data_IF_932071638587
#
_entry.id   IF_932071638587
#
_cell.length_a   1.000
_cell.length_b   1.000
_cell.length_c   1.000
_cell.angle_alpha   90.00
_cell.angle_beta   90.00
_cell.angle_gamma   90.00
#
_symmetry.space_group_name_H-M   'P 1'
#
loop_
_entity.id
_entity.type
_entity.pdbx_description
1 polymer ?
#
# COMPACT_ATOMS: atom_id res chain seq x y z
N UNK A 1 -52.96 -64.56 -7.05
CA UNK A 1 -53.80 -66.24 -7.74
C UNK A 1 -55.10 -65.97 -6.66
N UNK A 2 -56.08 -65.47 -7.20
CA UNK A 2 -56.84 -65.87 -8.05
C UNK A 2 -57.94 -65.06 -8.01
N UNK A 3 -58.73 -64.62 -9.07
CA UNK A 3 -58.61 -64.93 -10.28
C UNK A 3 -59.89 -65.55 -10.74
N UNK A 4 -61.09 -64.61 -11.36
CA UNK A 4 -62.38 -65.07 -12.60
C UNK A 4 -62.34 -63.88 -13.31
N UNK A 5 -62.97 -64.02 -14.40
CA UNK A 5 -62.89 -63.94 -15.87
C UNK A 5 -64.36 -63.65 -16.03
N UNK A 6 -64.67 -62.76 -16.39
CA UNK A 6 -66.26 -62.38 -18.14
C UNK A 6 -66.31 -61.21 -18.70
N UNK A 7 -66.41 -61.48 -20.06
CA UNK A 7 -66.01 -60.57 -21.10
C UNK A 7 -67.37 -59.83 -22.09
N UNK A 8 -66.76 -59.11 -21.76
CA UNK A 8 -67.65 -57.94 -23.23
C UNK A 8 -68.67 -58.22 -23.89
N UNK A 9 -69.14 -57.10 -24.33
CA UNK A 9 -69.86 -57.04 -25.08
C UNK A 9 -69.87 -55.00 -25.60
N UNK A 10 -70.74 -54.56 -26.99
CA UNK A 10 -69.47 -53.53 -27.28
C UNK A 10 -70.42 -52.58 -27.54
N UNK A 11 -69.67 -51.60 -27.87
CA UNK A 11 -69.30 -49.87 -28.57
C UNK A 11 -70.91 -48.94 -28.49
N UNK A 12 -71.24 -47.71 -29.21
CA UNK A 12 -69.52 -46.98 -29.25
C UNK A 12 -70.86 -45.17 -29.49
N UNK A 13 -70.56 -44.26 -28.73
CA UNK A 13 -70.79 -42.84 -28.66
C UNK A 13 -69.70 -42.49 -29.40
N UNK A 14 -70.23 -41.24 -30.73
CA UNK A 14 -69.71 -40.12 -30.87
C UNK A 14 -70.45 -38.89 -31.47
N UNK A 15 -69.98 -37.85 -31.04
CA UNK A 15 -70.93 -36.73 -31.28
C UNK A 15 -70.24 -35.17 -31.27
N UNK A 16 -69.46 -34.75 -32.51
CA UNK A 16 -68.74 -34.24 -32.42
C UNK A 16 -69.20 -32.01 -32.03
N UNK A 17 -67.71 -31.80 -31.46
CA UNK A 17 -67.64 -30.25 -31.15
C UNK A 17 -68.00 -29.28 -31.96
N UNK A 18 -68.77 -28.10 -31.50
CA UNK A 18 -68.04 -26.49 -32.07
C UNK A 18 -68.13 -26.02 -30.74
N UNK A 19 -66.89 -24.88 -30.78
CA UNK A 19 -66.71 -24.13 -29.43
C UNK A 19 -65.59 -23.60 -30.27
N UNK A 20 -66.14 -21.43 -30.13
CA UNK A 20 -65.37 -20.55 -30.88
C UNK A 20 -64.08 -20.21 -29.86
N UNK A 21 -63.38 -19.16 -30.92
CA UNK A 21 -62.05 -18.37 -30.72
C UNK A 21 -61.87 -17.80 -29.28
N UNK A 22 -60.59 -17.65 -28.84
CA UNK A 22 -60.15 -16.78 -28.03
C UNK A 22 -58.47 -17.04 -28.48
N UNK A 23 -57.79 -16.32 -28.90
CA UNK A 23 -56.08 -16.65 -29.03
C UNK A 23 -55.92 -14.79 -28.68
N UNK A 24 -55.30 -15.39 -27.47
CA UNK A 24 -54.32 -13.80 -26.61
C UNK A 24 -53.33 -14.33 -27.42
N UNK A 25 -52.78 -12.94 -28.40
CA UNK A 25 -50.83 -12.96 -28.47
C UNK A 25 -50.64 -12.37 -27.54
N UNK A 26 -49.99 -13.25 -26.24
CA UNK A 26 -48.96 -12.44 -25.16
C UNK A 26 -47.97 -12.15 -26.39
N UNK A 27 -47.77 -10.89 -26.56
CA UNK A 27 -46.28 -10.82 -26.71
C UNK A 27 -45.79 -10.32 -25.53
N UNK A 28 -43.83 -10.82 -25.60
CA UNK A 28 -43.07 -10.87 -24.38
C UNK A 28 -42.74 -9.54 -24.71
N UNK A 29 -43.06 -8.71 -23.54
CA UNK A 29 -42.59 -7.22 -23.48
C UNK A 29 -40.68 -7.55 -22.92
N UNK A 30 -40.12 -7.55 -23.99
CA UNK A 30 -38.41 -7.22 -23.82
C UNK A 30 -38.17 -6.51 -23.02
N UNK A 31 -38.76 -6.04 -21.87
CA UNK A 31 -37.89 -5.12 -20.52
C UNK A 31 -36.72 -5.59 -21.00
N UNK A 32 -35.60 -4.89 -21.95
CA UNK A 32 -34.38 -4.94 -21.56
C UNK A 32 -33.54 -4.20 -20.26
N UNK A 33 -33.77 -4.84 -19.38
CA UNK A 33 -33.17 -4.24 -17.69
C UNK A 33 -32.02 -4.28 -18.39
N UNK A 34 -31.52 -2.63 -18.27
CA UNK A 34 -30.03 -2.30 -18.02
C UNK A 34 -29.49 -3.49 -16.74
N UNK A 35 -28.60 -4.49 -17.32
CA UNK A 35 -27.51 -4.56 -16.14
C UNK A 35 -27.19 -3.34 -15.27
N UNK A 36 -27.88 -2.86 -14.01
CA UNK A 36 -26.28 -2.41 -13.24
C UNK A 36 -25.09 -2.48 -13.36
N UNK A 37 -24.70 -2.38 -14.08
CA UNK A 37 -22.96 -1.76 -13.96
C UNK A 37 -22.21 -2.62 -12.89
N UNK A 38 -22.50 -3.62 -12.55
CA UNK A 38 -21.61 -4.38 -11.13
C UNK A 38 -20.29 -3.70 -10.73
N UNK A 39 -20.42 -3.59 -9.60
CA UNK A 39 -19.01 -2.98 -8.67
C UNK A 39 -18.19 -4.03 -8.85
N UNK A 40 -16.89 -4.03 -9.28
CA UNK A 40 -15.49 -4.61 -9.25
C UNK A 40 -14.53 -4.54 -8.43
N UNK A 41 -14.42 -5.75 -7.53
CA UNK A 41 -13.46 -5.11 -6.63
C UNK A 41 -12.26 -6.14 -7.22
N UNK A 42 -10.95 -4.92 -7.33
CA UNK A 42 -9.77 -5.69 -7.90
C UNK A 42 -8.65 -5.66 -6.61
N UNK A 43 -7.83 -6.98 -6.26
CA UNK A 43 -6.46 -6.52 -5.28
C UNK A 43 -5.23 -7.54 -6.28
N UNK A 44 -3.99 -6.77 -6.02
CA UNK A 44 -3.34 -7.63 -6.46
C UNK A 44 -2.18 -6.86 -6.53
N UNK A 45 -0.77 -7.39 -7.08
CA UNK A 45 0.43 -6.48 -7.12
C UNK A 45 -0.19 -5.51 -8.33
N UNK A 46 0.12 -4.38 -8.37
CA UNK A 46 0.38 -3.22 -9.63
C UNK A 46 2.07 -3.55 -10.82
N UNK A 47 1.25 -4.51 -11.67
CA UNK A 47 1.85 -4.56 -12.61
C UNK A 47 2.23 -4.05 -14.02
N UNK A 48 1.21 -2.51 -13.62
CA UNK A 48 1.51 -1.63 -15.29
C UNK A 48 0.80 -0.30 -14.68
N UNK A 49 1.43 0.63 -15.01
CA UNK A 49 0.42 2.37 -14.78
C UNK A 49 1.20 3.38 -16.07
N UNK A 50 0.36 3.56 -16.87
CA UNK A 50 0.73 4.88 -17.79
C UNK A 50 -0.75 5.45 -17.05
N UNK A 51 -0.12 6.45 -17.47
CA UNK A 51 -1.03 8.25 -17.75
C UNK A 51 -1.03 8.39 -19.35
N UNK A 52 -2.34 9.25 -19.47
CA UNK A 52 -2.32 9.52 -21.02
C UNK A 52 -1.66 10.82 -21.49
N UNK A 53 -1.65 11.72 -20.41
CA UNK A 53 -0.86 13.05 -21.03
C UNK A 53 -0.05 13.30 -19.53
N UNK A 54 1.65 13.27 -20.05
CA UNK A 54 2.54 13.83 -18.80
C UNK A 54 2.08 14.94 -18.28
N UNK A 55 1.78 15.91 -18.92
CA UNK A 55 1.73 17.41 -18.66
C UNK A 55 0.63 17.79 -18.21
N UNK A 56 -0.48 17.20 -18.06
CA UNK A 56 -1.93 17.45 -17.08
C UNK A 56 -2.08 16.65 -15.97
N UNK A 57 -2.04 17.11 -14.62
CA UNK A 57 -2.29 16.79 -13.49
C UNK A 57 -3.39 16.28 -13.41
N UNK A 58 -4.27 16.44 -14.26
CA UNK A 58 -5.61 15.97 -13.63
C UNK A 58 -5.64 14.43 -14.90
N UNK A 59 -4.54 14.07 -16.05
CA UNK A 59 -5.02 13.24 -16.44
C UNK A 59 -5.33 11.88 -16.42
N UNK A 60 -6.25 11.18 -17.31
CA UNK A 60 -6.63 9.98 -17.27
C UNK A 60 -5.69 9.09 -17.62
N UNK A 61 -5.31 7.86 -16.95
CA UNK A 61 -4.94 6.68 -17.90
C UNK A 61 -5.56 5.43 -17.12
N UNK A 62 -4.23 4.57 -17.33
CA UNK A 62 -4.98 3.10 -17.03
C UNK A 62 -3.34 2.27 -15.53
N UNK A 63 -4.08 1.61 -15.23
CA UNK A 63 -2.85 0.45 -14.21
C UNK A 63 -3.44 -0.58 -14.81
N UNK A 64 -2.57 -1.49 -14.35
CA UNK A 64 -2.79 -3.00 -14.73
C UNK A 64 -2.56 -3.75 -13.13
N UNK A 65 -3.38 -4.49 -12.59
CA UNK A 65 -3.31 -5.42 -11.43
C UNK A 65 -3.61 -6.59 -11.62
N UNK A 66 -1.87 -7.74 -11.63
CA UNK A 66 -2.16 -8.73 -11.93
C UNK A 66 -2.15 -8.18 -13.37
N UNK A 67 -3.06 -9.27 -14.12
CA UNK A 67 -3.43 -9.30 -15.80
C UNK A 67 -4.73 -8.50 -15.64
N UNK A 68 -5.51 -7.23 -14.93
CA UNK A 68 -6.38 -7.05 -15.18
C UNK A 68 -6.14 -6.05 -15.61
N UNK A 69 -6.69 -4.99 -16.30
CA UNK A 69 -6.69 -3.77 -17.47
C UNK A 69 -7.68 -2.52 -16.24
N UNK A 70 -7.75 -1.86 -15.91
CA UNK A 70 -8.17 -0.75 -15.44
C UNK A 70 -7.94 0.78 -15.47
N UNK A 71 -8.93 1.19 -16.36
CA UNK A 71 -8.88 2.83 -16.48
C UNK A 71 -9.10 3.18 -14.98
N UNK A 72 -8.18 4.63 -15.02
CA UNK A 72 -8.24 5.22 -14.15
C UNK A 72 -8.68 6.67 -14.40
N UNK A 73 -10.03 7.31 -14.19
CA UNK A 73 -10.53 8.37 -14.76
C UNK A 73 -9.74 9.71 -14.54
N UNK A 74 -9.67 10.83 -15.09
CA UNK A 74 -9.42 11.99 -14.93
C UNK A 74 -9.91 12.18 -13.34
N UNK A 75 -8.72 12.69 -12.50
CA UNK A 75 -9.47 13.67 -11.47
C UNK A 75 -9.26 13.06 -10.47
N UNK A 76 -9.70 11.36 -10.31
CA UNK A 76 -9.44 10.41 -9.15
C UNK A 76 -8.15 10.53 -8.49
N UNK A 77 -8.22 10.95 -7.08
CA UNK A 77 -7.03 10.70 -6.36
C UNK A 77 -7.25 9.39 -5.97
N UNK A 78 -5.71 8.86 -5.76
CA UNK A 78 -5.28 7.68 -5.17
C UNK A 78 -4.71 7.40 -3.83
N UNK A 79 -5.24 6.69 -3.25
CA UNK A 79 -4.95 7.18 -1.88
C UNK A 79 -3.69 6.16 -1.24
N UNK A 80 -2.70 6.89 -1.07
CA UNK A 80 -1.33 5.65 -0.49
C UNK A 80 -1.72 6.10 1.37
N UNK A 81 -0.28 5.72 1.90
CA UNK A 81 0.10 6.11 3.32
C UNK A 81 0.80 7.45 3.24
N UNK A 82 -0.71 8.04 3.90
CA UNK A 82 -0.30 9.59 4.12
C UNK A 82 -0.26 10.43 3.13
N UNK A 83 -0.65 10.22 1.80
CA UNK A 83 -0.91 11.00 0.99
C UNK A 83 -2.07 10.38 0.06
N UNK A 84 -2.27 11.49 -0.98
CA UNK A 84 -3.57 11.37 -1.78
C UNK A 84 -3.02 11.78 -2.87
N UNK A 85 -2.72 11.40 -4.14
CA UNK A 85 -2.07 11.71 -5.58
C UNK A 85 -3.48 11.74 -6.76
N UNK A 86 -2.77 12.24 -7.53
CA UNK A 86 -3.26 12.06 -8.97
C UNK A 86 -2.49 11.05 -9.74
N UNK A 87 -3.08 9.91 -10.90
CA UNK A 87 -2.16 9.52 -11.29
C UNK A 87 -0.84 9.91 -11.99
N UNK A 88 -1.29 11.52 -12.42
CA UNK A 88 0.41 11.89 -13.20
C UNK A 88 1.14 12.41 -12.04
N UNK A 89 1.20 12.65 -10.73
CA UNK A 89 1.86 12.42 -9.70
C UNK A 89 2.80 11.59 -9.25
N UNK A 90 1.93 10.63 -9.47
CA UNK A 90 2.84 9.00 -9.29
C UNK A 90 3.95 9.24 -9.98
N UNK A 91 3.68 9.76 -11.10
CA UNK A 91 5.10 9.89 -11.89
C UNK A 91 5.68 10.89 -11.70
N UNK A 92 5.66 12.33 -11.37
CA UNK A 92 6.56 13.49 -10.62
C UNK A 92 7.14 13.30 -9.66
N UNK A 93 6.42 12.31 -8.90
CA UNK A 93 7.02 12.02 -7.00
C UNK A 93 7.31 10.36 -6.63
N UNK A 94 7.97 10.09 -8.23
CA UNK A 94 8.60 8.91 -8.24
C UNK A 94 9.68 8.72 -7.68
N UNK A 95 10.79 8.24 -6.99
CA UNK A 95 11.78 8.60 -6.93
C UNK A 95 13.12 8.77 -7.94
N UNK A 96 14.15 9.74 -7.65
CA UNK A 96 14.99 10.06 -8.83
C UNK A 96 15.07 9.26 -9.67
N UNK A 97 15.74 7.89 -9.43
CA UNK A 97 16.36 6.79 -9.82
C UNK A 97 15.38 6.29 -10.79
N UNK A 98 14.25 6.51 -10.45
CA UNK A 98 12.69 5.81 -11.47
C UNK A 98 12.80 6.92 -12.41
N UNK A 99 12.37 8.34 -11.58
CA UNK A 99 12.34 9.06 -12.83
C UNK A 99 13.31 9.38 -14.32
N UNK A 100 14.38 9.05 -13.96
CA UNK A 100 16.30 9.32 -14.56
C UNK A 100 15.28 7.97 -16.33
N UNK A 101 14.70 7.06 -15.87
CA UNK A 101 14.78 5.76 -16.73
C UNK A 101 13.11 5.99 -16.96
N UNK A 102 12.08 6.86 -16.72
CA UNK A 102 10.85 7.22 -16.97
C UNK A 102 10.24 6.09 -16.58
N UNK A 103 10.61 5.08 -15.37
CA UNK A 103 9.66 4.49 -14.77
C UNK A 103 9.00 4.93 -13.62
N UNK A 104 7.68 3.99 -13.09
CA UNK A 104 7.49 4.92 -11.87
C UNK A 104 7.87 4.81 -10.59
N UNK A 105 8.58 3.66 -10.63
CA UNK A 105 9.38 3.13 -9.07
C UNK A 105 8.31 2.78 -8.42
N UNK A 106 6.76 2.26 -8.79
CA UNK A 106 6.03 1.34 -8.15
C UNK A 106 6.46 -0.07 -8.83
N UNK A 107 5.93 -0.52 -10.04
CA UNK A 107 6.28 -1.72 -10.14
C UNK A 107 7.72 -2.47 -9.79
N UNK A 108 7.37 -3.73 -8.94
CA UNK A 108 8.41 -4.24 -8.45
C UNK A 108 9.36 -4.86 -9.81
N UNK A 109 8.99 -4.70 -11.05
CA UNK A 109 9.96 -5.02 -12.19
C UNK A 109 10.60 -3.64 -13.08
N UNK A 110 10.53 -2.70 -12.31
CA UNK A 110 11.43 -1.42 -12.65
C UNK A 110 12.38 -1.52 -12.74
N UNK A 111 13.81 -1.26 -12.97
CA UNK A 111 14.71 -1.60 -13.14
C UNK A 111 15.48 -0.88 -12.12
N UNK A 112 15.10 0.62 -12.06
CA UNK A 112 15.46 1.42 -11.06
C UNK A 112 15.03 0.88 -9.86
N UNK A 113 14.10 0.43 -9.49
CA UNK A 113 13.94 -0.51 -7.90
C UNK A 113 15.23 -1.64 -7.75
N UNK A 114 15.65 -2.32 -8.71
CA UNK A 114 16.31 -3.54 -8.65
C UNK A 114 17.85 -3.24 -8.56
N UNK A 115 17.84 -1.62 -8.43
CA UNK A 115 19.19 -1.47 -8.27
C UNK A 115 20.27 -1.56 -9.55
N UNK A 116 20.12 -1.99 -10.84
CA UNK A 116 20.22 -2.15 -12.14
C UNK A 116 20.81 -1.07 -12.80
N UNK A 117 20.27 0.36 -12.01
CA UNK A 117 20.61 1.41 -12.64
C UNK A 117 22.25 2.30 -12.45
N UNK A 118 22.44 1.82 -11.73
CA UNK A 118 24.21 1.68 -11.45
C UNK A 118 24.27 3.29 -10.87
N UNK A 119 23.29 3.43 -9.74
CA UNK A 119 23.22 4.42 -8.65
C UNK A 119 23.73 4.04 -7.11
N UNK A 120 23.80 2.64 -7.43
CA UNK A 120 24.26 2.09 -5.66
C UNK A 120 25.54 2.04 -5.90
N UNK A 121 26.09 2.67 -4.31
CA UNK A 121 27.31 2.94 -4.07
C UNK A 121 28.33 1.89 -3.50
N UNK A 122 27.25 0.56 -2.30
CA UNK A 122 27.74 -0.22 -1.94
C UNK A 122 27.58 -1.89 -3.17
N UNK A 123 27.67 -3.27 -2.83
CA UNK A 123 27.33 -4.00 -2.93
C UNK A 123 25.72 -4.44 -2.66
N UNK A 124 25.06 -4.88 -4.10
CA UNK A 124 23.46 -5.02 -3.59
C UNK A 124 23.13 -5.82 -2.42
N UNK A 125 22.48 -5.52 -1.37
CA UNK A 125 22.05 -6.30 -0.48
C UNK A 125 21.35 -8.15 -1.16
N UNK A 126 21.67 -8.73 -0.38
CA UNK A 126 21.97 -10.02 -0.29
C UNK A 126 20.67 -10.71 1.00
N UNK A 127 20.37 -11.70 0.75
CA UNK A 127 19.12 -12.47 2.02
C UNK A 127 20.27 -12.91 2.90
N UNK A 128 21.48 -13.09 2.59
CA UNK A 128 22.70 -14.59 3.53
C UNK A 128 22.74 -13.00 4.87
N UNK A 129 22.64 -12.13 4.27
CA UNK A 129 23.13 -10.95 4.90
C UNK A 129 22.33 -9.93 5.64
N UNK A 130 20.93 -10.44 5.42
CA UNK A 130 20.03 -10.37 6.72
C UNK A 130 20.36 -10.71 7.99
N UNK A 131 20.84 -9.73 8.97
CA UNK A 131 20.39 -9.54 10.30
C UNK A 131 19.30 -9.28 11.31
N UNK A 132 18.10 -9.15 10.50
CA UNK A 132 16.80 -8.64 10.88
C UNK A 132 16.59 -9.43 11.53
N UNK A 133 16.10 -10.06 12.79
CA UNK A 133 14.84 -11.09 13.60
C UNK A 133 13.77 -11.08 12.87
N UNK A 134 13.19 -12.29 12.17
CA UNK A 134 11.85 -12.51 12.18
C UNK A 134 11.05 -13.58 12.77
N UNK A 135 9.28 -13.30 12.52
CA UNK A 135 8.93 -14.34 13.01
C UNK A 135 8.93 -15.74 12.18
N UNK A 136 8.83 -16.58 12.30
CA UNK A 136 9.20 -17.79 11.87
C UNK A 136 7.44 -18.04 10.33
N UNK A 137 6.31 -16.78 10.39
CA UNK A 137 5.61 -16.96 9.70
C UNK A 137 6.02 -15.46 8.40
N UNK A 138 6.93 -15.07 8.57
CA UNK A 138 7.46 -13.64 7.63
C UNK A 138 8.30 -14.78 6.21
N UNK A 139 7.73 -14.65 5.16
CA UNK A 139 8.69 -14.86 4.39
C UNK A 139 9.99 -14.35 4.25
N UNK A 140 11.10 -15.33 3.85
CA UNK A 140 12.17 -15.65 3.66
C UNK A 140 12.59 -14.01 2.80
N UNK A 141 13.83 -13.03 2.81
CA UNK A 141 13.40 -12.32 1.71
C UNK A 141 14.64 -13.00 1.02
N UNK A 142 13.94 -12.56 -0.70
CA UNK A 142 14.39 -13.19 -1.98
C UNK A 142 15.08 -12.05 -2.46
N UNK A 143 15.26 -10.95 -2.05
CA UNK A 143 16.32 -9.72 -2.33
C UNK A 143 15.59 -9.23 -3.96
N UNK A 144 13.87 -9.10 -3.89
CA UNK A 144 13.00 -8.71 -4.77
C UNK A 144 12.61 -7.10 -4.31
N UNK A 145 12.17 -6.06 -5.05
CA UNK A 145 12.15 -5.11 -4.41
C UNK A 145 10.15 -5.31 -3.79
N UNK A 146 9.73 -4.64 -2.70
CA UNK A 146 8.40 -4.84 -2.33
C UNK A 146 7.46 -4.93 -3.11
N UNK A 147 6.55 -5.25 -3.35
CA UNK A 147 5.46 -5.30 -4.77
C UNK A 147 4.97 -3.83 -4.23
N UNK A 148 4.23 -2.96 -5.02
CA UNK A 148 3.19 -2.08 -4.70
C UNK A 148 1.92 -3.06 -4.84
N UNK A 149 1.18 -3.54 -4.05
CA UNK A 149 -0.49 -3.89 -4.05
C UNK A 149 -1.81 -2.92 -4.06
N UNK A 150 -2.15 -3.10 -5.11
CA UNK A 150 -3.27 -1.96 -5.67
C UNK A 150 -4.74 -2.51 -5.05
N UNK A 151 -5.47 -2.09 -4.10
CA UNK A 151 -6.87 -2.47 -3.71
C UNK A 151 -7.78 -1.39 -4.79
N UNK A 152 -8.38 -2.00 -5.70
CA UNK A 152 -9.68 -1.20 -6.15
C UNK A 152 -10.97 -1.55 -6.62
N UNK A 153 -11.69 -0.55 -6.41
CA UNK A 153 -13.17 -0.63 -6.28
C UNK A 153 -13.34 0.45 -7.77
N UNK A 154 -13.74 -0.81 -8.70
CA UNK A 154 -14.24 -0.34 -10.34
C UNK A 154 -15.53 -0.49 -10.32
N UNK A 155 -15.95 0.16 -11.41
CA UNK A 155 -17.71 0.15 -12.44
C UNK A 155 -17.30 -0.66 -13.18
N UNK A 156 -18.24 -1.58 -13.96
CA UNK A 156 -17.80 -2.54 -15.15
C UNK A 156 -17.58 -3.28 -15.45
N UNK A 157 -17.61 -4.43 -16.43
CA UNK A 157 -17.03 -5.77 -16.66
C UNK A 157 -18.10 -6.92 -17.00
N UNK A 158 -18.32 -6.11 -18.26
CA UNK A 158 -18.62 -7.72 -19.53
C UNK A 158 -17.66 -7.42 -20.80
N UNK A 159 -16.72 -7.38 -21.51
CA UNK A 159 -16.64 -7.04 -23.16
C UNK A 159 -15.46 -5.76 -22.91
N UNK A 160 -15.25 -4.94 -21.87
CA UNK A 160 -14.53 -3.83 -22.06
C UNK A 160 -13.91 -3.69 -20.47
N UNK A 161 -12.73 -2.74 -20.39
CA UNK A 161 -12.02 -2.45 -19.24
C UNK A 161 -12.80 -2.15 -18.21
N UNK A 162 -12.59 -2.15 -16.91
CA UNK A 162 -13.31 -1.96 -15.25
C UNK A 162 -12.54 -0.26 -15.39
N UNK A 163 -13.69 0.39 -15.01
CA UNK A 163 -13.69 2.24 -14.91
C UNK A 163 -13.49 2.42 -12.96
N UNK A 164 -12.53 2.23 -12.60
CA UNK A 164 -12.06 2.91 -11.37
C UNK A 164 -12.97 3.85 -10.77
N UNK A 165 -13.42 3.74 -9.68
CA UNK A 165 -13.78 4.71 -8.40
C UNK A 165 -13.06 4.97 -7.29
N UNK A 166 -12.45 4.04 -6.83
CA UNK A 166 -11.38 4.28 -5.56
C UNK A 166 -10.50 3.01 -6.16
N UNK A 167 -9.31 3.88 -5.81
CA UNK A 167 -7.75 2.66 -5.86
C UNK A 167 -7.06 3.63 -4.65
N UNK A 168 -6.51 2.54 -3.51
CA UNK A 168 -5.30 2.74 -2.52
C UNK A 168 -4.44 1.63 -2.90
N UNK A 169 -3.40 2.46 -2.81
CA UNK A 169 -1.62 1.66 -3.04
C UNK A 169 -1.23 1.51 -1.54
N UNK A 170 -0.61 0.16 -1.79
CA UNK A 170 -0.08 -0.05 -0.32
C UNK A 170 1.88 -0.39 -0.61
N UNK A 171 2.66 -0.45 0.07
CA UNK A 171 3.85 -1.03 -0.40
C UNK A 171 3.92 -2.06 0.30
N UNK A 172 4.37 -3.53 0.29
CA UNK A 172 4.44 -4.38 1.05
C UNK A 172 3.88 -4.34 2.27
N UNK A 173 2.60 -3.90 2.94
CA UNK A 173 2.40 -3.88 3.94
C UNK A 173 3.13 -4.35 5.21
N UNK A 174 3.69 -4.48 5.81
CA UNK A 174 4.42 -5.37 6.85
C UNK A 174 4.82 -5.03 8.11
N UNK A 175 4.60 -5.91 8.95
CA UNK A 175 5.04 -5.13 10.39
C UNK A 175 5.96 -5.35 11.11
N UNK A 176 6.89 -4.79 11.66
CA UNK A 176 7.79 -5.22 12.41
C UNK A 176 7.82 -4.05 13.55
N UNK A 177 8.13 -5.17 15.01
CA UNK A 177 7.44 -5.39 16.51
C UNK A 177 8.53 -5.46 17.34
N UNK A 178 8.59 -5.00 18.52
CA UNK A 178 9.62 -5.09 19.78
C UNK A 178 10.01 -4.02 20.28
N UNK A 179 11.04 -4.25 21.01
CA UNK A 179 11.83 -3.18 21.82
C UNK A 179 12.67 -2.15 20.81
N UNK A 180 12.47 -0.79 20.80
CA UNK A 180 13.68 -0.40 20.30
C UNK A 180 14.75 -0.42 21.35
N UNK A 181 15.57 -1.11 20.80
CA UNK A 181 17.18 -1.66 21.00
C UNK A 181 18.46 -0.63 20.39
N UNK A 182 18.32 0.23 19.79
CA UNK A 182 19.71 1.77 19.69
C UNK A 182 18.49 2.95 18.77
N UNK A 183 18.82 3.48 19.13
CA UNK A 183 18.69 5.27 18.45
C UNK A 183 19.68 5.74 18.16
N UNK A 184 19.20 6.27 16.76
CA UNK A 184 20.73 7.15 16.51
C UNK A 184 20.41 8.59 15.85
N UNK A 185 20.82 9.44 17.36
CA UNK A 185 21.17 10.37 17.81
C UNK A 185 21.56 11.25 16.75
N UNK A 186 22.37 10.73 15.76
CA UNK A 186 22.91 11.30 14.66
C UNK A 186 22.22 11.38 13.56
N UNK A 187 22.15 10.40 13.08
CA UNK A 187 21.72 10.02 11.62
C UNK A 187 20.05 9.42 11.89
N UNK A 188 19.26 10.01 12.77
CA UNK A 188 17.72 9.38 12.48
C UNK A 188 17.08 7.99 12.15
N UNK A 189 17.59 6.98 12.85
CA UNK A 189 17.10 5.84 12.79
C UNK A 189 17.17 5.09 14.28
N UNK A 190 16.24 4.14 14.04
CA UNK A 190 16.30 3.14 15.08
C UNK A 190 16.74 1.71 14.91
N UNK A 191 16.58 1.20 15.65
CA UNK A 191 16.58 -0.72 15.48
C UNK A 191 16.14 -1.16 16.42
N UNK A 192 15.02 -2.15 16.06
CA UNK A 192 13.91 -2.98 16.57
C UNK A 192 14.91 -4.57 16.72
N UNK A 193 14.56 -4.85 17.96
CA UNK A 193 14.60 -6.67 18.41
C UNK A 193 16.40 -6.38 18.00
N UNK A 194 17.53 -5.67 17.59
CA UNK A 194 18.94 -5.56 18.12
C UNK A 194 19.64 -5.77 19.03
N UNK A 195 20.81 -5.49 19.20
CA UNK A 195 21.85 -5.67 20.34
C UNK A 195 21.54 -4.17 21.37
N UNK A 196 21.42 -4.53 22.50
CA UNK A 196 20.63 -3.67 23.69
C UNK A 196 21.69 -2.50 23.52
N UNK A 197 21.65 -0.68 23.14
CA UNK A 197 21.98 -0.05 23.35
C UNK A 197 23.54 0.03 22.33
N UNK A 198 23.32 -0.85 21.17
CA UNK A 198 24.30 -0.95 19.82
C UNK A 198 23.89 -1.12 19.02
N UNK A 199 24.52 -0.14 17.70
CA UNK A 199 24.30 -0.23 16.53
C UNK A 199 24.17 -1.47 15.69
N UNK A 200 24.14 -3.02 15.61
CA UNK A 200 23.98 -3.87 15.87
C UNK A 200 22.89 -4.94 15.80
N UNK A 201 22.73 -5.74 14.58
CA UNK A 201 21.54 -6.86 14.12
C UNK A 201 20.00 -5.68 14.61
N UNK A 202 19.50 -6.71 14.12
CA UNK A 202 17.57 -6.03 14.32
C UNK A 202 17.30 -5.70 12.95
N UNK A 203 15.95 -5.31 13.06
CA UNK A 203 15.90 -4.35 11.75
C UNK A 203 15.92 -2.73 11.90
N UNK A 204 16.66 -2.27 10.62
CA UNK A 204 17.22 -0.85 10.78
C UNK A 204 15.85 0.11 10.03
N UNK A 205 15.04 0.48 11.26
CA UNK A 205 14.02 1.04 10.99
C UNK A 205 14.02 2.94 10.51
N UNK A 206 13.85 3.19 9.36
CA UNK A 206 13.74 4.97 8.92
C UNK A 206 11.99 4.61 8.92
N UNK A 207 11.75 6.51 9.56
CA UNK A 207 10.65 6.76 8.89
C UNK A 207 10.63 7.14 7.43
N UNK A 208 9.46 7.10 6.93
CA UNK A 208 9.35 7.74 5.42
C UNK A 208 8.55 9.14 5.39
N UNK A 209 9.85 10.09 5.99
CA UNK A 209 9.57 11.32 6.15
C UNK A 209 10.23 12.15 5.37
N UNK A 210 9.53 12.17 4.17
CA UNK A 210 10.20 13.21 3.21
C UNK A 210 10.21 14.74 3.37
N UNK A 211 9.87 15.02 4.32
CA UNK A 211 9.80 16.49 4.85
C UNK A 211 10.26 16.73 6.37
N UNK A 212 10.83 15.66 6.64
CA UNK A 212 11.43 15.31 8.12
C UNK A 212 10.48 16.40 8.96
N UNK A 213 9.70 16.13 9.41
CA UNK A 213 8.49 16.79 10.02
C UNK A 213 8.69 15.63 11.59
N UNK A 214 8.87 14.67 11.05
CA UNK A 214 9.16 13.36 12.58
C UNK A 214 9.91 12.94 12.46
N UNK A 215 10.67 13.03 11.79
CA UNK A 215 12.21 12.10 12.31
C UNK A 215 13.56 13.36 11.18
N UNK A 216 14.67 13.40 11.55
CA UNK A 216 15.79 14.41 10.73
C UNK A 216 17.02 13.00 10.85
N UNK A 217 16.83 12.91 9.12
CA UNK A 217 17.37 11.79 8.57
C UNK A 217 18.67 12.05 7.88
N UNK A 218 19.96 10.94 7.88
CA UNK A 218 21.48 11.30 7.26
C UNK A 218 21.62 9.93 7.36
N UNK A 219 23.33 9.70 6.87
CA UNK A 219 24.25 8.73 6.88
C UNK A 219 23.59 7.65 6.56
N UNK A 220 23.48 6.61 7.29
CA UNK A 220 23.75 4.63 6.74
C UNK A 220 22.68 4.56 5.89
N UNK A 221 22.21 3.94 4.73
CA UNK A 221 21.35 4.07 3.95
C UNK A 221 20.34 5.00 3.25
N UNK A 222 20.60 6.22 3.33
CA UNK A 222 20.09 7.25 3.13
C UNK A 222 20.41 7.90 1.26
N UNK A 223 19.25 7.36 0.40
CA UNK A 223 19.32 8.24 -0.76
C UNK A 223 19.52 9.25 -1.34
N UNK A 224 19.69 9.62 -2.48
CA UNK A 224 20.22 10.99 -2.95
C UNK A 224 19.05 12.00 -2.58
N UNK A 225 17.59 11.28 -2.60
CA UNK A 225 16.41 12.24 -2.49
C UNK A 225 15.61 12.65 -0.95
N UNK A 226 15.28 13.58 -0.45
CA UNK A 226 14.52 13.98 0.65
C UNK A 226 15.04 13.68 2.12
N UNK A 227 14.51 13.14 2.64
CA UNK A 227 14.82 12.97 4.40
C UNK A 227 15.25 11.70 4.06
N UNK A 228 16.28 11.20 3.39
CA UNK A 228 16.43 9.50 3.51
C UNK A 228 15.02 8.52 3.14
N UNK A 229 14.53 9.55 2.51
CA UNK A 229 12.90 8.62 2.59
C UNK A 229 12.55 8.02 0.76
N UNK A 230 12.55 6.47 1.29
CA UNK A 230 12.66 5.62 -0.46
C UNK A 230 11.67 6.03 -1.52
N UNK A 231 11.10 6.58 -1.00
CA UNK A 231 9.64 6.97 -2.03
C UNK A 231 8.95 7.82 -1.29
N UNK A 232 8.88 8.61 -1.84
CA UNK A 232 8.17 10.06 -0.99
C UNK A 232 6.19 9.79 -1.08
N UNK A 233 6.03 8.84 -2.08
CA UNK A 233 4.56 8.88 -2.07
C UNK A 233 3.87 7.60 -0.96
N UNK A 234 4.80 6.99 -0.51
CA UNK A 234 4.63 5.62 0.52
C UNK A 234 4.42 6.48 2.03
N UNK A 235 4.16 7.66 2.19
CA UNK A 235 4.89 8.99 3.64
C UNK A 235 4.12 8.39 5.00
N UNK A 236 4.92 8.74 5.71
CA UNK A 236 4.44 9.46 7.10
C UNK A 236 3.06 9.84 6.82
N UNK A 237 2.18 10.16 7.28
CA UNK A 237 0.44 10.85 8.10
C UNK A 237 1.06 12.23 8.66
N UNK A 238 1.86 13.38 8.36
CA UNK A 238 1.92 13.81 9.66
C UNK A 238 0.72 15.15 10.04
N UNK A 239 -0.34 14.63 8.79
CA UNK A 239 -1.35 15.43 10.04
C UNK A 239 -2.22 15.07 10.60
N UNK A 240 -2.33 13.77 10.19
CA UNK A 240 -2.46 12.98 11.73
C UNK A 240 -1.71 11.76 12.69
N UNK A 241 -0.58 12.29 12.63
CA UNK A 241 0.34 11.80 13.04
C UNK A 241 0.52 10.46 13.39
N UNK A 242 0.68 9.58 12.16
CA UNK A 242 0.88 8.33 12.06
C UNK A 242 1.94 7.82 13.19
N UNK A 243 3.04 8.44 12.71
CA UNK A 243 4.48 8.55 14.47
C UNK A 243 4.11 9.21 15.24
N UNK A 244 3.68 8.03 16.21
CA UNK A 244 2.75 8.63 17.93
C UNK A 244 3.21 7.14 19.03
N UNK A 245 2.71 8.06 20.53
CA UNK A 245 2.53 6.89 21.24
C UNK A 245 0.95 6.45 21.16
N UNK A 246 0.67 5.20 21.54
CA UNK A 246 -0.71 4.45 21.37
C UNK A 246 -1.68 5.77 22.37
N UNK A 247 -1.08 6.48 23.43
CA UNK A 247 -2.31 7.60 24.18
C UNK A 247 -2.69 8.52 22.85
N UNK A 248 -1.97 8.63 21.46
CA UNK A 248 -1.93 9.51 20.94
C UNK A 248 -1.35 10.82 20.52
N UNK A 249 -0.43 10.80 21.52
CA UNK A 249 0.86 12.02 21.79
C UNK A 249 1.87 11.83 20.35
N UNK A 250 2.01 12.66 19.79
CA UNK A 250 2.74 12.72 18.41
C UNK A 250 4.42 12.42 18.73
N UNK A 251 4.56 11.48 18.64
CA UNK A 251 5.92 10.76 18.54
C UNK A 251 7.38 11.38 17.14
N UNK A 252 8.56 11.34 17.69
CA UNK A 252 10.09 11.75 16.86
C UNK A 252 10.62 10.57 16.81
N UNK A 253 11.65 10.48 16.13
CA UNK A 253 13.02 9.69 15.82
C UNK A 253 14.22 10.46 16.10
N UNK A 254 14.56 10.90 17.36
CA UNK A 254 15.49 11.75 17.37
C UNK A 254 17.25 11.60 16.11
N UNK A 255 17.32 12.76 15.83
CA UNK A 255 18.67 12.99 14.81
C UNK A 255 19.46 14.30 15.22
N UNK A 256 20.39 14.28 13.92
CA UNK A 256 21.87 15.39 14.64
C UNK A 256 21.39 16.81 14.14
N UNK A 257 20.21 17.72 14.23
CA UNK A 257 19.88 18.46 14.07
C UNK A 257 20.04 19.68 15.23
N UNK A 258 19.87 19.10 16.22
CA UNK A 258 19.90 19.93 18.04
C UNK A 258 19.09 19.08 18.95
N UNK A 259 18.50 19.61 19.66
CA UNK A 259 17.56 19.34 20.68
C UNK A 259 16.77 18.40 19.96
N UNK A 260 16.72 17.49 21.26
CA UNK A 260 15.96 16.27 20.78
C UNK A 260 14.57 16.23 20.32
N UNK A 261 13.79 16.03 19.39
CA UNK A 261 12.61 16.23 18.49
C UNK A 261 12.06 17.72 18.43
N UNK A 262 13.31 18.63 18.75
CA UNK A 262 12.72 20.20 18.87
C UNK A 262 12.41 20.53 17.16
N UNK A 263 11.20 21.87 17.29
CA UNK A 263 11.30 22.15 15.99
C UNK A 263 12.05 22.73 15.27
N UNK A 264 12.86 23.72 16.20
CA UNK A 264 14.10 24.52 15.48
C UNK A 264 15.15 23.47 14.55
N UNK A 265 15.49 22.18 14.96
CA UNK A 265 15.95 20.93 14.36
C UNK A 265 15.15 20.60 13.27
N UNK A 266 14.81 21.11 12.67
CA UNK A 266 13.62 20.48 11.58
C UNK A 266 14.11 21.50 10.38
N UNK A 267 13.95 21.51 9.09
CA UNK A 267 14.51 21.87 8.07
C UNK A 267 13.02 22.66 7.54
N UNK A 268 11.92 21.96 7.60
CA UNK A 268 10.29 22.05 7.32
C UNK A 268 9.24 22.67 8.40
N UNK A 269 9.55 23.84 8.37
CA UNK A 269 8.68 24.21 9.71
C UNK A 269 7.29 24.78 9.91
N UNK A 270 6.86 23.73 9.70
CA UNK A 270 5.31 23.53 9.47
C UNK A 270 4.30 22.81 9.84
N UNK A 271 5.45 22.64 11.37
CA UNK A 271 4.41 21.86 12.52
C UNK A 271 4.37 23.22 13.19
N UNK A 272 2.94 23.39 13.51
CA UNK A 272 2.72 24.90 14.78
C UNK A 272 2.90 24.10 16.44
N UNK A 273 2.97 22.73 16.42
CA UNK A 273 3.13 22.31 17.40
C UNK A 273 3.81 21.11 17.51
N UNK A 274 4.97 21.33 16.93
CA UNK A 274 6.64 20.52 16.89
C UNK A 274 7.30 21.21 18.40
N UNK A 275 6.17 21.61 19.49
CA UNK A 275 6.95 21.91 20.92
C UNK A 275 6.35 20.87 21.37
N UNK A 276 5.74 19.94 20.82
CA UNK A 276 5.00 18.52 21.57
C UNK A 276 5.59 17.33 20.66
N UNK A 277 6.38 17.07 20.32
CA UNK A 277 6.62 15.93 19.44
C UNK A 277 7.66 14.94 21.13
N UNK A 278 7.40 13.85 21.59
CA UNK A 278 8.00 12.89 22.82
C UNK A 278 8.79 12.12 21.66
N UNK A 279 10.07 11.89 22.05
CA UNK A 279 10.84 11.28 21.36
C UNK A 279 10.93 9.63 21.76
N UNK A 280 11.09 9.20 21.04
CA UNK A 280 11.16 7.86 21.00
C UNK A 280 12.58 6.84 21.40
N UNK A 281 12.58 6.56 22.56
CA UNK A 281 13.48 5.99 23.28
C UNK A 281 14.03 4.73 23.00
N UNK A 282 15.19 4.31 23.77
CA UNK A 282 15.68 3.33 23.72
C UNK A 282 14.82 2.55 24.70
N UNK A 283 14.28 1.35 24.80
CA UNK A 283 13.90 0.34 25.65
C UNK A 283 12.18 0.58 25.15
N UNK A 284 11.74 1.44 24.49
CA UNK A 284 10.56 1.82 24.09
C UNK A 284 9.74 0.64 23.38
N UNK A 285 8.93 -0.01 23.67
CA UNK A 285 7.89 -1.22 22.72
C UNK A 285 7.31 -0.34 21.36
N UNK A 286 7.45 -1.00 20.20
CA UNK A 286 7.23 -0.34 19.31
C UNK A 286 6.22 -1.44 17.82
N UNK A 287 5.36 -0.56 17.11
CA UNK A 287 4.79 -1.54 16.03
C UNK A 287 5.24 -0.16 15.08
N UNK A 288 6.19 -0.77 14.30
CA UNK A 288 6.59 -0.05 12.59
C UNK A 288 5.67 -0.73 11.76
N UNK A 289 4.62 -0.07 10.59
CA UNK A 289 4.48 -0.50 9.56
C UNK A 289 4.71 0.02 8.44
N UNK A 290 5.13 -0.26 7.52
CA UNK A 290 5.82 -0.14 6.17
C UNK A 290 6.11 -1.47 5.61
N UNK A 291 7.61 -0.93 4.44
CA UNK A 291 8.14 -2.20 3.84
C UNK A 291 9.34 -2.26 3.85
N UNK A 292 9.55 -3.38 3.47
CA UNK A 292 11.48 -3.39 3.54
C UNK A 292 11.89 -3.09 2.06
N UNK A 293 12.46 -2.09 2.23
CA UNK A 293 13.34 -1.21 0.84
C UNK A 293 15.13 -1.55 1.18
N UNK A 294 15.78 -1.72 -0.03
CA UNK A 294 16.88 -1.78 -0.01
C UNK A 294 17.58 -0.83 -0.36
N UNK A 295 18.37 0.22 0.48
CA UNK A 295 18.74 1.66 -0.47
C UNK A 295 20.16 1.93 -0.23
N UNK A 296 20.38 1.84 -1.06
CA UNK A 296 22.14 1.99 -1.47
C UNK A 296 22.85 0.66 -0.48
N UNK A 297 22.18 -0.74 -1.17
CA UNK A 297 22.93 -1.61 -0.80
C UNK A 297 22.69 -2.11 0.75
N UNK A 298 21.41 -1.50 1.29
CA UNK A 298 21.32 -1.50 2.54
C UNK A 298 19.46 -1.87 3.14
N UNK A 299 19.72 -2.77 3.55
CA UNK A 299 18.46 -2.98 3.44
C UNK A 299 17.69 -2.30 4.91
N UNK A 300 16.21 -1.74 5.12
CA UNK A 300 16.45 -0.77 5.63
C UNK A 300 14.67 -1.13 5.98
N UNK A 301 14.24 -0.91 6.95
CA UNK A 301 12.27 -1.13 7.42
C UNK A 301 11.82 0.21 6.63
N UNK A 302 11.33 0.89 5.46
CA UNK A 302 10.95 2.05 5.57
C UNK A 302 8.90 2.21 6.22
N UNK A 303 9.15 2.80 7.05
CA UNK A 303 8.24 2.98 7.91
C UNK A 303 7.21 4.26 7.68
N UNK A 304 6.02 3.99 7.48
CA UNK A 304 4.78 5.13 7.23
C UNK A 304 3.96 5.35 8.44
N UNK A 305 4.48 4.63 9.46
CA UNK A 305 3.67 4.36 10.65
C UNK A 305 4.28 3.70 11.82
N UNK A 306 4.67 4.39 12.76
CA UNK A 306 5.06 3.94 13.97
C UNK A 306 4.47 4.14 15.50
N UNK A 307 3.97 3.48 16.12
CA UNK A 307 3.25 3.32 17.25
C UNK A 307 3.92 2.80 18.44
N UNK A 308 4.04 3.51 19.42
CA UNK A 308 5.17 3.04 20.43
C UNK A 308 3.56 3.64 21.40
N UNK A 309 3.73 1.61 22.08
CA UNK A 309 3.30 1.15 23.30
C UNK A 309 3.66 1.30 24.94
N UNK A 310 4.81 2.08 24.80
CA UNK A 310 5.10 2.28 26.29
C UNK A 310 4.57 3.69 26.66
N UNK A 311 4.11 3.94 28.36
CA UNK A 311 3.66 5.36 28.11
C UNK A 311 4.64 5.78 28.74
N UNK A 312 4.46 7.42 27.92
CA UNK A 312 5.49 8.33 27.45
C UNK A 312 5.58 9.16 29.53
N UNK A 313 4.28 8.15 29.99
CA UNK A 313 3.95 9.07 31.68
C UNK A 313 4.63 7.99 32.55
N UNK A 314 4.59 6.97 32.46
CA UNK A 314 5.31 5.72 33.51
C UNK A 314 6.62 6.46 33.91
N UNK A 315 7.68 7.03 33.68
CA UNK A 315 8.61 7.35 33.77
C UNK A 315 8.26 8.67 35.22
N UNK A 316 7.96 8.01 36.43
CA UNK A 316 7.52 9.21 37.60
C UNK A 316 7.78 8.32 38.49
N UNK A 317 9.17 7.42 38.69
CA UNK A 317 9.41 7.26 40.39
C UNK A 317 11.01 7.29 39.78
#
# INVERSE_FOLDING_TARGET
>A
MDGSFVTSFDRARSLRTLAAAAVLLALPALVGGRAAAGEVRVQGELTGAAVDNRDDRWSAGTITVGTHRIVVPPRLLIELPGAALTLQELFVLAPERCRKDGATGLLASDACRVGRDGSQTKPPWSPRDDTTPRSTLEPEPNGAPPATIAHVTAVGGEGSDSIATKIVLTRDDRSVFGAVTFVSEEQGYLRIGGAFGADQGGALVRINDPDARQSAQSGVACGSEGNCSPDARFRADVVHYSVRFEEGHAACVPGALGDVCAAASRPVRGITDAALLLPIRLGDHVIAQGAFEVVDGVRIFSAHTLVDHTSPLATGR
#
